data_IF_928975902262
#
_entry.id   IF_928975902262
#
_cell.length_a   1.000
_cell.length_b   1.000
_cell.length_c   1.000
_cell.angle_alpha   90.00
_cell.angle_beta   90.00
_cell.angle_gamma   90.00
#
_symmetry.space_group_name_H-M   'P 1'
#
loop_
_entity.id
_entity.type
_entity.pdbx_description
1 polymer ?
#
# COMPACT_ATOMS: atom_id res chain seq x y z
N UNK A 1 -10.89 16.63 7.03
CA UNK A 1 -11.06 15.96 5.49
C UNK A 1 -11.43 16.75 4.39
N UNK A 2 -11.89 18.25 4.01
CA UNK A 2 -11.75 18.69 3.16
C UNK A 2 -11.07 18.76 2.09
N UNK A 3 -9.46 19.11 3.26
CA UNK A 3 -8.28 19.00 2.14
C UNK A 3 -7.89 17.43 1.95
N UNK A 4 -8.36 16.18 2.54
CA UNK A 4 -8.46 15.01 2.06
C UNK A 4 -9.29 14.99 0.79
N UNK A 5 -10.54 14.97 0.88
CA UNK A 5 -11.38 15.25 -0.60
C UNK A 5 -10.39 16.20 -1.60
N UNK A 6 -10.54 17.16 -1.60
CA UNK A 6 -9.99 17.85 -2.54
C UNK A 6 -8.29 17.19 -2.89
N UNK A 7 -7.84 16.23 -2.44
CA UNK A 7 -6.73 16.14 -3.02
C UNK A 7 -6.84 14.33 -3.55
N UNK A 8 -8.17 14.16 -3.24
CA UNK A 8 -8.91 12.94 -3.51
C UNK A 8 -9.05 12.84 -4.81
N UNK A 9 -9.78 14.05 -5.06
CA UNK A 9 -10.59 14.44 -6.43
C UNK A 9 -9.20 14.73 -7.64
N UNK A 10 -7.70 15.27 -6.99
CA UNK A 10 -6.75 15.52 -7.87
C UNK A 10 -6.32 13.93 -8.38
N UNK A 11 -6.41 13.45 -6.96
CA UNK A 11 -5.70 11.66 -7.29
C UNK A 11 -6.38 11.08 -8.05
N UNK A 12 -7.72 10.73 -7.99
CA UNK A 12 -8.78 10.25 -8.82
C UNK A 12 -8.85 10.89 -10.35
N UNK A 13 -7.78 11.10 -11.06
CA UNK A 13 -8.02 11.46 -12.60
C UNK A 13 -8.27 10.32 -13.87
N UNK A 14 -7.84 10.58 -14.69
CA UNK A 14 -7.99 9.69 -16.04
C UNK A 14 -7.35 8.80 -16.48
N UNK A 15 -5.90 8.71 -15.31
CA UNK A 15 -5.26 8.04 -14.83
C UNK A 15 -5.41 6.63 -13.88
N UNK A 16 -5.48 7.15 -13.02
CA UNK A 16 -6.67 6.67 -11.62
C UNK A 16 -7.93 5.77 -12.63
N UNK A 17 -8.43 6.17 -13.67
CA UNK A 17 -9.15 5.00 -14.63
C UNK A 17 -8.48 4.04 -14.99
N UNK A 18 -7.25 4.00 -15.65
CA UNK A 18 -6.64 3.12 -16.50
C UNK A 18 -5.46 2.35 -15.45
N UNK A 19 -5.46 2.95 -14.13
CA UNK A 19 -4.62 1.92 -13.30
C UNK A 19 -5.84 0.99 -12.74
N UNK A 20 -7.21 1.64 -12.47
CA UNK A 20 -8.39 0.73 -12.11
C UNK A 20 -8.68 -0.42 -13.21
N UNK A 21 -8.26 -0.40 -14.28
CA UNK A 21 -8.95 -1.05 -15.41
C UNK A 21 -8.03 -1.99 -15.60
N UNK A 22 -6.43 -1.84 -15.34
CA UNK A 22 -5.11 -2.64 -15.29
C UNK A 22 -5.59 -3.30 -14.24
N UNK A 23 -5.87 -3.03 -12.81
CA UNK A 23 -5.62 -3.70 -12.01
C UNK A 23 -7.13 -4.81 -11.77
N UNK A 24 -8.33 -4.59 -12.74
CA UNK A 24 -9.17 -5.71 -12.98
C UNK A 24 -8.99 -6.54 -13.52
N UNK A 25 -8.47 -6.32 -15.21
CA UNK A 25 -7.54 -7.44 -16.16
C UNK A 25 -6.66 -8.17 -15.54
N UNK A 26 -5.69 -8.05 -14.28
CA UNK A 26 -4.47 -8.85 -13.73
C UNK A 26 -5.53 -9.74 -12.80
N UNK A 27 -6.30 -9.07 -12.46
CA UNK A 27 -7.23 -9.76 -11.19
C UNK A 27 -8.27 -10.59 -12.10
N UNK A 28 -8.76 -10.52 -12.95
CA UNK A 28 -9.61 -11.29 -14.06
C UNK A 28 -9.08 -12.65 -14.06
N UNK A 29 -7.40 -12.46 -14.86
CA UNK A 29 -6.27 -13.21 -15.58
C UNK A 29 -6.04 -13.95 -14.03
N UNK A 30 -6.00 -13.27 -12.72
CA UNK A 30 -5.48 -14.29 -11.66
C UNK A 30 -6.83 -15.61 -11.54
N UNK A 31 -8.08 -15.09 -11.86
CA UNK A 31 -9.02 -16.11 -11.24
C UNK A 31 -9.15 -17.39 -12.24
N UNK A 32 -8.30 -17.46 -13.50
CA UNK A 32 -8.11 -18.54 -14.45
C UNK A 32 -8.02 -19.32 -13.76
N UNK A 33 -6.59 -19.16 -12.60
CA UNK A 33 -5.74 -20.22 -12.16
C UNK A 33 -5.83 -21.37 -10.98
N UNK A 34 -7.19 -20.92 -10.85
CA UNK A 34 -7.75 -22.21 -9.72
C UNK A 34 -8.69 -23.12 -10.48
N UNK A 35 -7.94 -23.91 -10.72
CA UNK A 35 -8.77 -25.60 -10.76
C UNK A 35 -8.91 -26.85 -9.83
N UNK A 36 -9.57 -27.49 -10.30
CA UNK A 36 -10.00 -28.69 -8.95
C UNK A 36 -9.37 -29.09 -7.52
N UNK A 37 -8.76 -28.01 -6.72
CA UNK A 37 -8.41 -28.08 -5.61
C UNK A 37 -8.80 -28.97 -4.45
N UNK A 38 -8.89 -29.56 -2.99
CA UNK A 38 -9.37 -29.51 -1.81
C UNK A 38 -9.35 -27.90 -1.00
N UNK A 39 -10.52 -28.04 -0.50
CA UNK A 39 -10.69 -26.85 0.17
C UNK A 39 -9.72 -26.22 1.06
N UNK A 40 -8.66 -26.69 1.80
CA UNK A 40 -7.36 -26.15 2.51
C UNK A 40 -6.76 -25.63 1.11
N UNK A 41 -6.58 -26.03 0.21
CA UNK A 41 -5.48 -25.27 -0.83
C UNK A 41 -6.44 -24.23 -1.50
N UNK A 42 -7.76 -24.75 -1.80
CA UNK A 42 -8.54 -23.73 -2.04
C UNK A 42 -8.23 -21.94 -1.22
N UNK A 43 -8.43 -22.10 -0.18
CA UNK A 43 -7.91 -21.16 1.34
C UNK A 43 -6.69 -20.51 0.80
N UNK A 44 -5.55 -21.19 0.61
CA UNK A 44 -3.99 -20.86 0.25
C UNK A 44 -4.19 -20.00 -1.25
N UNK A 45 -4.56 -20.54 -1.88
CA UNK A 45 -4.94 -19.96 -3.31
C UNK A 45 -5.32 -18.35 -3.16
N UNK A 46 -6.79 -18.57 -2.27
CA UNK A 46 -7.16 -17.15 -2.50
C UNK A 46 -6.36 -16.28 -1.47
N UNK A 47 -5.25 -16.56 -0.41
CA UNK A 47 -4.84 -15.66 0.49
C UNK A 47 -3.79 -15.57 -0.52
N UNK A 48 -3.17 -16.11 -1.47
CA UNK A 48 -2.24 -15.74 -2.52
C UNK A 48 -2.72 -14.53 -3.51
N UNK A 49 -3.94 -14.86 -4.30
CA UNK A 49 -4.82 -13.73 -4.55
C UNK A 49 -5.15 -12.80 -3.95
N UNK A 50 -5.22 -12.28 -2.56
CA UNK A 50 -5.31 -11.03 -2.01
C UNK A 50 -4.30 -10.29 -1.66
N UNK A 51 -2.77 -11.44 -1.95
CA UNK A 51 -1.19 -10.67 -1.92
C UNK A 51 -1.33 -10.09 -2.86
N UNK A 52 -1.75 -10.63 -4.00
CA UNK A 52 -1.87 -10.14 -5.48
C UNK A 52 -1.92 -9.07 -5.65
N UNK A 53 -3.16 -8.63 -5.08
CA UNK A 53 -4.09 -7.77 -5.17
C UNK A 53 -3.26 -6.36 -4.14
N UNK A 54 -2.92 -6.82 -2.89
CA UNK A 54 -2.26 -6.10 -2.04
C UNK A 54 -0.81 -5.01 -2.86
N UNK A 55 -0.17 -6.26 -3.63
CA UNK A 55 1.26 -5.88 -4.87
C UNK A 55 0.31 -4.74 -5.69
N UNK A 56 -0.81 -4.60 -6.14
CA UNK A 56 -1.54 -3.84 -7.00
C UNK A 56 -1.44 -2.63 -6.23
N UNK A 57 -2.14 -2.91 -4.98
CA UNK A 57 -2.13 -1.58 -4.11
C UNK A 57 -1.25 -0.91 -3.65
N UNK A 58 -0.02 -1.33 -3.54
CA UNK A 58 1.67 -0.61 -3.16
C UNK A 58 1.74 -0.48 -4.05
N UNK A 59 1.64 -0.56 -5.73
CA UNK A 59 2.43 -0.36 -7.27
C UNK A 59 1.37 1.49 -7.02
N UNK A 60 0.02 1.57 -7.31
CA UNK A 60 -0.77 2.57 -7.39
C UNK A 60 -0.54 3.39 -6.00
N UNK A 61 -0.69 2.82 -4.71
CA UNK A 61 -0.54 3.49 -3.84
C UNK A 61 1.01 4.51 -4.11
N UNK A 62 1.94 4.07 -4.25
CA UNK A 62 3.06 4.57 -4.85
C UNK A 62 3.47 5.93 -5.60
N UNK A 63 2.68 5.26 -7.30
CA UNK A 63 1.93 6.06 -7.80
C UNK A 63 1.51 7.59 -7.41
N UNK A 64 0.51 6.90 -6.98
CA UNK A 64 0.06 8.40 -6.04
C UNK A 64 0.95 9.64 -5.49
N UNK A 65 1.38 8.48 -4.75
CA UNK A 65 2.54 9.50 -3.83
C UNK A 65 3.54 10.29 -4.10
N UNK A 66 3.95 9.92 -5.43
CA UNK A 66 5.02 10.50 -6.38
C UNK A 66 3.60 11.83 -6.60
N UNK A 67 2.89 11.69 -6.92
CA UNK A 67 2.28 12.61 -7.81
C UNK A 67 1.39 13.65 -6.95
N UNK A 68 1.59 13.40 -5.49
CA UNK A 68 1.46 14.23 -4.16
C UNK A 68 2.56 14.53 -3.18
N UNK A 69 2.74 13.68 -2.49
CA UNK A 69 3.56 13.52 -1.32
C UNK A 69 5.21 14.23 -1.93
N UNK A 70 5.64 13.47 -2.56
CA UNK A 70 6.71 13.70 -3.61
C UNK A 70 6.88 15.12 -4.38
N UNK A 71 6.11 15.94 -4.99
CA UNK A 71 5.87 16.44 -5.52
C UNK A 71 5.78 17.84 -4.67
N UNK A 72 4.53 17.87 -3.39
CA UNK A 72 5.03 18.62 -2.28
C UNK A 72 5.90 18.70 -1.62
N UNK A 73 6.83 17.53 -1.34
CA UNK A 73 8.32 17.88 -0.89
C UNK A 73 9.29 18.51 -1.60
N UNK A 74 9.53 18.33 -2.68
CA UNK A 74 9.89 18.95 -4.39
C UNK A 74 10.21 20.03 -3.73
N UNK A 75 9.23 20.53 -3.80
CA UNK A 75 8.28 22.03 -4.14
C UNK A 75 8.47 22.81 -3.38
N UNK A 76 9.15 22.27 -1.82
CA UNK A 76 8.82 22.62 -0.61
C UNK A 76 7.90 23.59 -0.04
N UNK A 77 6.82 22.78 -0.90
CA UNK A 77 5.24 22.86 0.15
C UNK A 77 5.35 22.80 1.63
N UNK A 78 5.53 21.64 1.86
CA UNK A 78 5.83 20.68 2.98
C UNK A 78 6.17 21.98 4.25
N UNK A 79 7.41 22.66 3.72
CA UNK A 79 8.09 23.94 4.39
C UNK A 79 7.25 24.87 4.63
N UNK A 80 6.69 25.43 3.84
CA UNK A 80 5.25 26.36 3.80
C UNK A 80 4.26 26.05 4.88
N UNK A 81 4.02 24.42 4.66
CA UNK A 81 3.06 23.99 5.24
C UNK A 81 3.23 24.09 7.10
N UNK A 82 4.53 23.69 7.31
CA UNK A 82 4.99 23.87 8.29
C UNK A 82 5.03 25.46 9.38
N UNK A 83 5.93 25.76 8.45
CA UNK A 83 6.44 27.72 8.93
C UNK A 83 4.66 28.23 9.15
N UNK A 84 3.55 27.75 8.30
CA UNK A 84 2.33 28.55 8.36
C UNK A 84 1.84 27.92 9.91
N UNK A 85 2.24 26.92 10.93
CA UNK A 85 1.69 26.58 11.62
C UNK A 85 0.71 25.63 11.55
N UNK A 86 1.03 24.58 10.74
CA UNK A 86 0.27 23.14 10.54
C UNK A 86 1.07 21.78 10.93
N UNK A 87 0.41 21.20 12.20
CA UNK A 87 1.36 20.50 12.75
C UNK A 87 1.63 18.80 11.63
N UNK A 88 2.76 18.58 11.93
CA UNK A 88 3.30 17.26 11.27
C UNK A 88 2.17 16.06 11.37
N UNK A 89 2.02 16.06 12.41
CA UNK A 89 0.80 15.10 12.65
C UNK A 89 -0.52 15.06 11.43
N UNK A 90 -1.12 16.69 11.12
CA UNK A 90 -2.12 17.14 10.61
C UNK A 90 -1.70 16.85 8.65
N UNK A 91 -0.19 16.72 8.72
CA UNK A 91 0.25 16.33 7.28
C UNK A 91 0.38 15.09 6.74
N UNK A 92 0.95 14.39 7.97
CA UNK A 92 0.99 13.04 7.67
C UNK A 92 -0.55 12.12 7.56
N UNK A 93 -1.43 12.84 8.52
CA UNK A 93 -3.24 12.13 8.00
C UNK A 93 -3.09 12.40 7.30
N UNK A 94 -2.87 14.03 6.67
CA UNK A 94 -3.87 14.17 5.05
C UNK A 94 -3.32 13.59 4.11
N UNK A 95 -1.68 12.78 4.08
CA UNK A 95 -1.32 12.57 2.91
C UNK A 95 -1.58 10.63 3.18
N UNK A 96 -1.55 10.29 4.42
CA UNK A 96 -1.88 8.89 4.51
C UNK A 96 -3.44 8.57 4.26
N UNK A 97 -4.11 9.65 4.60
CA UNK A 97 -5.52 8.99 4.41
C UNK A 97 -5.79 9.19 2.67
N UNK A 98 -5.39 10.13 1.96
CA UNK A 98 -5.97 10.47 0.69
C UNK A 98 -5.21 9.23 -0.61
N UNK A 99 -3.45 8.71 0.11
CA UNK A 99 -3.01 8.01 -0.47
C UNK A 99 -4.01 6.68 -0.44
N UNK A 100 -4.17 6.01 0.63
CA UNK A 100 -5.32 5.39 1.18
C UNK A 100 -6.19 4.61 0.77
N UNK A 101 -7.16 5.50 0.60
CA UNK A 101 -8.37 6.02 0.26
C UNK A 101 -7.96 5.68 -1.29
N UNK A 102 -7.38 6.63 -1.88
CA UNK A 102 -7.59 6.76 -3.59
C UNK A 102 -6.56 5.42 -4.05
N UNK A 103 -5.81 4.24 -3.56
CA UNK A 103 -5.44 3.51 -4.34
C UNK A 103 -6.61 2.37 -3.74
N UNK A 104 -6.91 2.49 -2.27
CA UNK A 104 -8.40 1.59 -2.18
C UNK A 104 -9.29 1.35 -3.19
N UNK A 105 -10.22 2.98 -3.80
CA UNK A 105 -10.80 3.15 -4.85
C UNK A 105 -10.46 2.55 -6.11
N UNK A 106 -8.84 2.88 -6.86
CA UNK A 106 -8.16 2.14 -7.87
C UNK A 106 -8.44 0.95 -7.55
N UNK A 107 -8.31 -0.49 -6.77
CA UNK A 107 -8.35 -1.68 -6.58
C UNK A 107 -9.38 -1.40 -6.15
N UNK A 108 -10.58 -0.99 -6.08
CA UNK A 108 -12.43 -1.36 -5.31
C UNK A 108 -12.65 -2.25 -6.94
N UNK A 109 -12.60 -2.31 -8.06
CA UNK A 109 -13.46 -3.18 -8.84
C UNK A 109 -12.59 -4.32 -8.86
N UNK A 110 -11.33 -4.74 -8.93
CA UNK A 110 -10.44 -6.05 -8.40
C UNK A 110 -11.21 -6.71 -7.33
N UNK A 111 -11.32 -6.04 -5.87
CA UNK A 111 -12.22 -6.52 -4.92
C UNK A 111 -12.94 -6.72 -4.93
N UNK A 112 -14.00 -6.30 -5.91
CA UNK A 112 -15.84 -6.30 -6.10
C UNK A 112 -15.64 -7.66 -6.84
N UNK A 113 -14.80 -8.16 -7.78
CA UNK A 113 -14.83 -9.41 -8.71
C UNK A 113 -14.28 -10.59 -7.98
N UNK A 114 -13.01 -10.11 -7.21
CA UNK A 114 -12.75 -11.51 -5.82
C UNK A 114 -13.67 -11.55 -5.01
N UNK A 115 -15.12 -10.57 -4.39
CA UNK A 115 -15.78 -10.87 -3.97
C UNK A 115 -16.62 -12.01 -4.04
N UNK A 116 -17.55 -11.81 -5.36
CA UNK A 116 -18.40 -12.06 -6.34
C UNK A 116 -18.01 -13.75 -6.16
N UNK A 117 -16.19 -14.21 -6.65
CA UNK A 117 -16.20 -15.14 -6.87
C UNK A 117 -15.29 -16.21 -5.78
N UNK A 118 -15.04 -15.80 -4.57
CA UNK A 118 -14.45 -15.91 -3.77
C UNK A 118 -15.12 -16.16 -2.26
N UNK A 119 -15.39 -16.78 -1.58
CA UNK A 119 -16.22 -16.95 0.09
C UNK A 119 -14.76 -16.17 0.13
N UNK A 120 -14.89 -15.25 0.34
CA UNK A 120 -13.58 -14.75 0.90
C UNK A 120 -14.17 -14.54 2.38
N UNK A 121 -12.90 -15.28 3.29
CA UNK A 121 -13.98 -15.15 4.66
C UNK A 121 -13.09 -13.71 5.23
N UNK A 122 -13.89 -13.44 6.93
CA UNK A 122 -13.98 -12.40 7.54
C UNK A 122 -11.98 -12.24 7.33
N UNK A 123 -11.45 -13.21 7.69
CA UNK A 123 -10.13 -13.00 8.33
C UNK A 123 -9.26 -12.32 7.30
N UNK A 124 -9.72 -13.01 5.72
CA UNK A 124 -8.73 -12.80 4.35
C UNK A 124 -9.55 -10.90 4.41
N UNK A 125 -10.41 -10.58 4.35
CA UNK A 125 -10.97 -9.29 4.88
C UNK A 125 -10.22 -8.43 5.48
N UNK A 126 -10.37 -8.92 6.74
CA UNK A 126 -9.41 -8.33 7.59
C UNK A 126 -8.03 -7.97 7.56
N UNK A 127 -7.36 -9.22 6.92
CA UNK A 127 -5.87 -9.01 6.62
C UNK A 127 -5.35 -7.86 5.38
N UNK A 128 -6.61 -7.84 4.18
CA UNK A 128 -6.00 -6.68 3.36
C UNK A 128 -6.15 -5.19 4.00
N UNK A 129 -7.46 -5.22 4.82
CA UNK A 129 -7.60 -3.77 5.33
C UNK A 129 -6.32 -3.09 5.81
N UNK A 130 -5.97 -4.51 6.91
CA UNK A 130 -4.92 -4.09 7.83
C UNK A 130 -3.46 -3.96 6.99
N UNK A 131 -2.70 -4.65 6.14
CA UNK A 131 -1.95 -4.59 4.96
C UNK A 131 -2.09 -3.52 4.86
N UNK A 132 -2.99 -3.06 3.98
CA UNK A 132 -2.99 -1.93 2.81
C UNK A 132 -2.64 -0.74 3.99
N UNK A 133 -2.75 -0.41 4.69
CA UNK A 133 -3.04 0.22 5.76
C UNK A 133 -1.62 0.35 5.90
N UNK A 134 -1.09 -0.78 6.84
CA UNK A 134 0.29 -0.74 6.64
C UNK A 134 1.19 -0.42 6.03
N UNK A 135 1.14 -0.70 4.79
CA UNK A 135 1.71 -0.49 3.35
C UNK A 135 1.72 1.08 2.89
N UNK A 136 0.64 1.49 3.16
CA UNK A 136 0.62 3.15 3.23
C UNK A 136 1.66 4.21 3.80
N UNK A 137 1.45 3.31 5.41
CA UNK A 137 2.33 3.87 6.37
C UNK A 137 3.64 3.92 5.70
N UNK A 138 4.26 2.79 5.43
CA UNK A 138 5.44 2.41 4.99
C UNK A 138 6.20 3.17 3.75
N UNK A 139 4.76 3.55 2.71
CA UNK A 139 5.05 4.50 1.55
C UNK A 139 5.12 5.96 1.91
N UNK A 140 4.49 6.54 2.74
CA UNK A 140 4.66 7.84 3.11
C UNK A 140 5.60 8.05 4.21
N UNK A 141 6.07 7.13 5.23
CA UNK A 141 7.24 7.84 5.90
C UNK A 141 8.51 7.00 5.19
N UNK A 142 8.67 6.34 4.00
CA UNK A 142 9.74 6.28 3.71
C UNK A 142 10.16 7.50 2.56
N UNK A 143 9.26 8.19 1.72
CA UNK A 143 9.48 9.45 0.96
C UNK A 143 9.82 10.29 2.10
N UNK A 144 8.92 11.36 3.39
CA UNK A 144 9.20 11.38 4.08
C UNK A 144 10.70 11.56 5.13
N UNK A 145 11.35 10.59 4.81
CA UNK A 145 12.17 10.04 4.99
C UNK A 145 13.78 10.30 4.12
N UNK A 146 13.45 10.04 3.04
CA UNK A 146 14.18 10.17 2.11
C UNK A 146 14.31 11.36 1.57
N UNK A 147 15.82 12.30 1.68
CA UNK A 147 16.63 13.49 1.22
C UNK A 147 16.54 13.67 0.14
N UNK A 148 17.81 12.79 -0.56
CA UNK A 148 18.16 12.40 -1.76
C UNK A 148 16.54 11.89 -2.95
N UNK A 149 16.18 12.90 -3.64
CA UNK A 149 15.03 12.53 -4.43
C UNK A 149 15.21 11.88 -5.58
N UNK A 150 16.47 11.60 -5.99
CA UNK A 150 16.56 10.70 -7.03
C UNK A 150 16.36 8.71 -6.54
N UNK A 151 16.45 8.87 -5.31
CA UNK A 151 16.24 7.70 -4.79
C UNK A 151 14.51 7.18 -4.57
N UNK A 152 13.78 8.25 -4.86
CA UNK A 152 12.32 8.10 -5.21
C UNK A 152 11.77 7.24 -6.72
N UNK A 153 12.43 7.50 -7.52
CA UNK A 153 12.32 6.34 -9.10
C UNK A 153 12.72 4.92 -8.79
N UNK A 154 13.45 4.28 -7.59
CA UNK A 154 13.69 3.29 -7.44
C UNK A 154 12.37 2.43 -6.31
N UNK A 155 11.76 3.64 -5.82
CA UNK A 155 10.88 3.51 -5.05
C UNK A 155 9.94 1.80 -4.38
N UNK A 156 9.65 1.94 -6.02
CA UNK A 156 8.22 1.39 -6.39
C UNK A 156 8.70 -0.17 -6.55
N UNK A 157 9.47 -0.52 -7.21
CA UNK A 157 10.46 -1.44 -7.56
C UNK A 157 10.30 -1.94 -5.84
N UNK A 158 11.18 -1.21 -5.30
CA UNK A 158 11.59 -1.86 -4.00
C UNK A 158 10.28 -2.27 -3.17
N UNK A 159 9.44 -1.29 -3.06
CA UNK A 159 8.07 -1.83 -2.47
C UNK A 159 7.61 -2.84 -2.63
N UNK A 160 7.74 -2.85 -4.18
CA UNK A 160 6.83 -4.20 -4.63
C UNK A 160 7.92 -5.44 -4.27
N UNK A 161 9.07 -5.29 -4.29
CA UNK A 161 9.97 -6.40 -3.91
C UNK A 161 9.75 -6.90 -2.82
N UNK A 162 9.83 -5.61 -1.87
CA UNK A 162 9.28 -6.15 -0.21
C UNK A 162 7.51 -7.20 -0.27
N UNK A 163 7.09 -6.56 -0.57
CA UNK A 163 5.88 -7.00 -0.50
C UNK A 163 5.46 -8.87 -1.19
N UNK A 164 6.88 -8.81 -1.97
CA UNK A 164 6.55 -10.54 -2.37
C UNK A 164 7.73 -11.12 -1.64
N UNK A 165 8.54 -10.57 -0.89
CA UNK A 165 9.03 -11.14 0.42
C UNK A 165 8.47 -11.24 1.69
N UNK A 166 7.87 -10.68 1.64
CA UNK A 166 6.57 -10.84 2.74
C UNK A 166 5.78 -11.40 2.52
N UNK A 167 5.24 -11.96 1.27
CA UNK A 167 4.15 -12.92 0.75
C UNK A 167 4.78 -14.10 0.75
N UNK A 168 6.43 -13.78 -0.13
CA UNK A 168 6.93 -15.65 -0.26
C UNK A 168 7.49 -15.97 1.43
N UNK A 169 7.74 -15.10 2.65
CA UNK A 169 8.16 -15.18 3.99
C UNK A 169 6.94 -16.28 4.93
N UNK A 170 5.85 -15.04 4.57
CA UNK A 170 4.68 -16.28 5.15
C UNK A 170 4.29 -16.81 4.83
N UNK A 171 4.37 -17.21 3.54
CA UNK A 171 3.73 -18.92 2.59
C UNK A 171 4.77 -20.18 3.23
N UNK A 172 5.94 -19.75 3.51
CA UNK A 172 7.11 -20.17 3.94
C UNK A 172 6.50 -20.94 5.30
N UNK A 173 6.32 -20.01 6.11
CA UNK A 173 5.53 -20.22 7.73
C UNK A 173 4.63 -20.74 7.95
N UNK A 174 3.69 -20.69 6.68
CA UNK A 174 2.52 -21.83 6.51
C UNK A 174 2.60 -22.83 6.32
N UNK A 175 3.65 -23.12 5.28
CA UNK A 175 4.20 -24.15 5.00
C UNK A 175 4.48 -25.21 6.11
N UNK A 176 5.13 -24.87 7.02
CA UNK A 176 5.49 -25.18 8.59
C UNK A 176 4.63 -25.37 9.97
N UNK A 177 3.82 -24.43 9.89
CA UNK A 177 2.67 -24.31 11.02
C UNK A 177 1.35 -24.71 10.09
N UNK A 178 0.83 -24.72 9.12
CA UNK A 178 -0.26 -25.36 8.12
C UNK A 178 -1.40 -24.21 9.21
N UNK A 179 -0.93 -22.98 9.85
CA UNK A 179 -1.95 -22.09 10.28
C UNK A 179 -1.87 -20.70 9.45
N UNK A 180 -3.33 -20.15 9.59
CA UNK A 180 -3.14 -19.07 8.64
C UNK A 180 -3.10 -17.94 9.41
N UNK A 181 -3.42 -18.14 10.93
CA UNK A 181 -3.33 -17.17 12.13
C UNK A 181 -1.56 -16.72 11.99
N UNK A 182 -0.38 -17.57 11.73
CA UNK A 182 0.57 -17.36 11.41
C UNK A 182 0.79 -16.88 10.44
N UNK A 183 0.69 -17.11 9.11
CA UNK A 183 0.17 -16.40 8.25
C UNK A 183 0.49 -15.13 8.34
N UNK A 184 -0.09 -14.90 8.55
CA UNK A 184 -0.96 -13.28 9.22
C UNK A 184 -0.24 -12.29 9.86
N UNK A 185 -0.05 -13.25 10.88
CA UNK A 185 0.74 -12.59 12.17
C UNK A 185 2.59 -11.96 11.94
N UNK A 186 3.06 -13.06 11.14
CA UNK A 186 4.04 -13.02 10.52
C UNK A 186 4.26 -11.55 9.29
N UNK A 187 3.29 -11.81 8.76
CA UNK A 187 3.31 -10.38 7.55
C UNK A 187 3.15 -8.91 8.46
N UNK A 188 2.40 -8.99 9.84
CA UNK A 188 1.71 -8.00 10.85
C UNK A 188 3.57 -7.60 11.05
N UNK A 189 3.40 -8.45 11.84
CA UNK A 189 5.39 -8.28 12.78
C UNK A 189 6.50 -7.37 11.62
N UNK A 190 6.52 -8.21 10.68
CA UNK A 190 7.51 -7.83 9.66
C UNK A 190 6.94 -6.30 9.17
N UNK A 191 5.94 -5.99 8.89
CA UNK A 191 5.34 -4.47 8.54
C UNK A 191 5.51 -3.80 9.78
N UNK A 192 4.91 -3.79 10.78
CA UNK A 192 5.35 -2.92 12.17
C UNK A 192 6.14 -2.68 12.71
N UNK A 193 7.63 -3.71 12.15
CA UNK A 193 9.15 -3.74 12.46
C UNK A 193 9.50 -2.54 11.97
N UNK A 194 9.62 -2.45 10.20
CA UNK A 194 9.57 -1.64 9.41
C UNK A 194 9.38 -0.29 9.83
N UNK A 195 7.75 0.02 10.07
CA UNK A 195 7.22 1.28 10.51
C UNK A 195 7.90 1.46 12.00
N UNK A 196 7.73 0.97 12.43
CA UNK A 196 8.66 1.35 14.00
C UNK A 196 10.10 2.11 13.29
N UNK A 197 10.92 1.46 12.81
CA UNK A 197 12.39 1.23 12.32
C UNK A 197 12.09 2.47 11.20
N UNK A 198 10.97 3.49 10.39
CA UNK A 198 11.04 4.41 9.77
C UNK A 198 10.53 5.44 11.03
N UNK A 199 9.87 5.39 11.90
CA UNK A 199 9.13 5.88 12.57
C UNK A 199 10.26 6.91 13.50
N UNK A 200 10.88 6.17 13.73
CA UNK A 200 12.36 6.68 14.76
C UNK A 200 12.93 7.64 14.39
N UNK A 201 13.35 7.27 13.30
CA UNK A 201 14.26 7.77 12.48
C UNK A 201 13.65 9.21 12.16
N UNK A 202 12.16 9.78 11.80
CA UNK A 202 11.82 11.13 11.67
C UNK A 202 11.69 11.89 12.30
N UNK A 203 12.43 13.03 11.79
CA UNK A 203 12.57 14.40 12.32
C UNK A 203 11.75 15.42 11.28
N UNK A 204 11.39 16.80 11.80
CA UNK A 204 11.25 18.01 11.32
C UNK A 204 11.82 18.12 9.94
N UNK A 205 13.18 18.24 10.54
CA UNK A 205 14.36 18.55 9.26
C UNK A 205 14.32 17.77 8.00
N UNK A 206 14.09 16.37 8.32
CA UNK A 206 13.91 15.10 7.30
C UNK A 206 12.46 15.31 6.62
N UNK A 207 11.55 15.80 6.95
CA UNK A 207 10.58 16.05 6.57
C UNK A 207 10.67 17.04 5.26
N UNK A 208 11.35 18.28 5.98
CA UNK A 208 11.26 19.00 4.78
C UNK A 208 12.61 19.47 3.99
N UNK A 209 13.74 18.31 4.37
CA UNK A 209 14.78 18.50 3.62
C UNK A 209 14.52 17.62 2.38
N UNK A 210 15.29 18.42 1.12
CA UNK A 210 15.34 17.50 -0.18
C UNK A 210 16.67 18.12 -1.28
N UNK A 211 16.88 17.19 -1.52
CA UNK A 211 17.85 17.81 -2.62
C UNK A 211 18.34 16.14 -3.83
N UNK A 212 18.71 16.69 -4.81
CA UNK A 212 19.39 16.04 -6.20
C UNK A 212 20.70 15.37 -5.57
#
# INVERSE_FOLDING_TARGET
MKLVINDLKKLLDKNALLMSLMALICSFMALFFADGGSQEINKVIDTIKIDGILILFVMFGVELAKNTLVLDKISKKLEFLLANGLSIKKILAKYLFSIYLGALIIVLPSLVLNLVKLDLSLTIGINLIISSFLYTLIIVFVILNTRNMNKINSLQIRLIGLSLAIMITSAIVYNFTNSFTFYFLTKFIILASIIIFLGININKERIVISYY
#
